data_IF_225645703347
#
_entry.id   IF_225645703347
#
_cell.length_a   1.000
_cell.length_b   1.000
_cell.length_c   1.000
_cell.angle_alpha   90.00
_cell.angle_beta   90.00
_cell.angle_gamma   90.00
#
_symmetry.space_group_name_H-M   'P 1'
#
loop_
_entity.id
_entity.type
_entity.pdbx_description
1 polymer ?
#
# COMPACT_ATOMS: atom_id res chain seq x y z
N UNK A 1 7.37 -20.56 5.27
CA UNK A 1 7.35 -19.35 4.97
C UNK A 1 6.42 -19.89 3.79
N UNK A 2 4.77 -19.87 4.77
CA UNK A 2 3.39 -20.63 3.35
C UNK A 2 3.48 -19.18 2.36
N UNK A 3 3.79 -19.34 1.27
CA UNK A 3 3.53 -18.98 0.37
C UNK A 3 1.64 -19.12 0.45
N UNK A 4 0.74 -18.52 0.00
CA UNK A 4 -0.55 -19.08 -0.01
C UNK A 4 -1.03 -19.49 -1.09
N UNK A 5 -1.52 -20.99 -0.92
CA UNK A 5 -2.39 -22.08 -2.05
C UNK A 5 -2.66 -21.23 -3.20
N UNK A 6 -2.73 -20.24 -3.72
CA UNK A 6 -3.08 -19.49 -4.90
C UNK A 6 -2.76 -19.89 -6.47
N UNK A 7 -2.34 -20.92 -6.15
CA UNK A 7 -1.84 -21.68 -7.54
C UNK A 7 -2.92 -23.09 -7.67
N UNK A 8 -3.46 -23.42 -6.12
CA UNK A 8 -4.25 -24.47 -6.64
C UNK A 8 -5.67 -24.53 -6.96
N UNK A 9 -6.25 -22.95 -6.68
CA UNK A 9 -7.45 -22.52 -7.25
C UNK A 9 -7.64 -22.10 -8.35
N UNK A 10 -6.32 -22.43 -8.94
CA UNK A 10 -6.55 -21.79 -10.75
C UNK A 10 -6.97 -22.65 -11.96
N UNK A 11 -7.50 -24.06 -11.37
CA UNK A 11 -7.31 -25.09 -11.97
C UNK A 11 -9.47 -25.16 -12.48
N UNK A 12 -9.97 -24.60 -11.56
CA UNK A 12 -11.26 -25.20 -11.96
C UNK A 12 -11.75 -23.55 -11.43
N UNK A 13 -12.76 -23.10 -13.09
CA UNK A 13 -13.28 -21.79 -12.97
C UNK A 13 -14.14 -21.49 -11.32
N UNK A 14 -13.36 -21.37 -10.42
CA UNK A 14 -13.53 -21.42 -9.22
C UNK A 14 -14.57 -19.79 -8.41
N UNK A 15 -15.83 -19.73 -8.75
CA UNK A 15 -16.52 -18.70 -8.16
C UNK A 15 -16.57 -18.82 -6.75
N UNK A 16 -15.55 -19.47 -5.82
CA UNK A 16 -15.02 -18.94 -4.61
C UNK A 16 -13.84 -18.31 -4.37
N UNK A 17 -15.17 -16.96 -3.58
CA UNK A 17 -14.30 -16.13 -3.37
C UNK A 17 -13.24 -16.14 -2.20
N UNK A 18 -12.00 -15.67 -2.41
CA UNK A 18 -10.86 -15.86 -1.25
C UNK A 18 -10.92 -15.49 -0.19
N UNK A 19 -12.20 -14.83 -0.21
CA UNK A 19 -12.53 -14.37 1.61
C UNK A 19 -14.10 -14.46 1.42
N UNK A 20 -14.79 -15.10 1.93
CA UNK A 20 -16.58 -15.26 2.55
C UNK A 20 -16.41 -14.06 3.19
N UNK A 21 -15.91 -13.33 3.45
CA UNK A 21 -16.36 -11.64 4.20
C UNK A 21 -16.80 -10.60 3.42
N UNK A 22 -17.92 -9.77 4.07
CA UNK A 22 -17.85 -8.55 3.69
C UNK A 22 -17.21 -7.40 3.79
N UNK A 23 -17.02 -6.23 3.24
CA UNK A 23 -16.30 -5.54 3.42
C UNK A 23 -16.21 -4.59 4.78
N UNK A 24 -17.47 -4.42 5.84
CA UNK A 24 -17.39 -4.26 6.96
C UNK A 24 -16.71 -5.08 7.66
N UNK A 25 -16.85 -6.45 7.58
CA UNK A 25 -16.34 -7.38 8.26
C UNK A 25 -14.49 -7.35 7.88
N UNK A 26 -14.12 -6.79 6.79
CA UNK A 26 -12.53 -6.88 7.01
C UNK A 26 -12.19 -5.72 6.89
N UNK A 27 -13.12 -4.37 7.73
CA UNK A 27 -12.63 -3.06 7.80
C UNK A 27 -12.29 -3.47 9.69
N UNK A 28 -13.51 -4.49 10.00
CA UNK A 28 -12.99 -4.62 11.74
C UNK A 28 -12.28 -5.88 12.16
N UNK A 29 -11.87 -6.50 11.02
CA UNK A 29 -10.44 -7.09 11.23
C UNK A 29 -9.04 -6.22 11.21
N UNK A 30 -9.16 -5.34 10.48
CA UNK A 30 -8.35 -4.21 10.25
C UNK A 30 -8.09 -3.87 11.30
N UNK A 31 -8.97 -3.08 12.11
CA UNK A 31 -9.43 -2.36 13.06
C UNK A 31 -8.63 -3.63 14.31
N UNK A 32 -8.89 -4.80 14.39
CA UNK A 32 -8.52 -5.81 15.56
C UNK A 32 -6.73 -5.37 15.46
N UNK A 33 -6.24 -5.81 14.34
CA UNK A 33 -5.14 -5.21 14.12
C UNK A 33 -3.98 -4.75 14.35
N UNK A 34 -4.96 -3.67 14.04
CA UNK A 34 -4.25 -1.81 14.54
C UNK A 34 -4.41 -2.15 16.18
N UNK A 35 -5.11 -2.49 16.72
CA UNK A 35 -5.38 -2.26 18.33
C UNK A 35 -4.14 -3.44 19.12
N UNK A 36 -4.04 -4.45 18.72
CA UNK A 36 -3.26 -5.70 18.59
C UNK A 36 -1.38 -5.25 18.21
N UNK A 37 -1.38 -3.85 17.30
CA UNK A 37 -0.37 -3.61 16.88
C UNK A 37 0.12 -2.30 17.88
N UNK A 38 -1.09 -1.60 18.49
CA UNK A 38 -1.00 -1.02 19.43
C UNK A 38 -0.59 0.78 18.90
N UNK A 39 -1.20 0.48 17.53
CA UNK A 39 -1.65 1.44 16.73
C UNK A 39 -2.81 2.30 16.89
N UNK A 40 -2.53 3.52 16.82
CA UNK A 40 -3.39 4.42 17.75
C UNK A 40 -3.88 5.97 16.79
N UNK A 41 -4.57 6.57 16.50
CA UNK A 41 -5.01 7.56 16.16
C UNK A 41 -5.68 7.28 14.23
N UNK A 42 -5.56 8.46 13.86
CA UNK A 42 -6.26 8.91 12.30
C UNK A 42 -6.32 7.68 11.53
N UNK A 43 -4.24 7.27 11.10
CA UNK A 43 -3.94 6.11 10.52
C UNK A 43 -4.14 4.53 11.06
N UNK A 44 -5.19 4.64 12.35
CA UNK A 44 -5.86 3.00 12.51
C UNK A 44 -7.09 2.67 11.62
N UNK A 45 -6.54 2.83 10.36
CA UNK A 45 -7.43 2.39 9.36
C UNK A 45 -6.92 1.74 7.82
N UNK A 46 -8.13 1.15 7.23
CA UNK A 46 -7.14 0.07 5.86
C UNK A 46 -6.74 0.85 5.22
N UNK A 47 -7.05 2.73 5.46
CA UNK A 47 -6.16 3.52 4.32
C UNK A 47 -4.81 3.70 5.27
N UNK A 48 -4.70 3.78 6.18
CA UNK A 48 -3.57 4.14 7.02
C UNK A 48 -2.39 3.33 6.11
N UNK A 49 -1.95 1.47 6.19
CA UNK A 49 -1.70 0.80 5.72
C UNK A 49 -0.89 1.10 4.38
N UNK A 50 -2.25 1.06 3.57
CA UNK A 50 -2.03 1.84 2.46
C UNK A 50 -1.33 2.85 2.22
N UNK A 51 -1.34 4.06 2.68
CA UNK A 51 -0.55 5.38 2.86
C UNK A 51 0.62 4.99 3.21
N UNK A 52 0.90 4.75 4.39
CA UNK A 52 2.22 4.12 4.62
C UNK A 52 3.51 3.41 3.69
N UNK A 53 2.71 2.44 3.17
CA UNK A 53 2.96 1.30 1.90
C UNK A 53 3.44 2.80 0.56
N UNK A 54 2.34 3.69 0.20
CA UNK A 54 3.20 4.43 -0.83
C UNK A 54 4.49 5.20 0.01
N UNK A 55 4.22 5.79 1.07
CA UNK A 55 5.47 6.65 1.47
C UNK A 55 6.44 5.77 1.68
N UNK A 56 6.32 4.52 2.24
CA UNK A 56 7.47 3.88 2.17
C UNK A 56 8.63 3.39 0.58
N UNK A 57 7.15 2.63 -0.33
CA UNK A 57 8.06 2.47 -1.62
C UNK A 57 8.91 3.86 -1.97
N UNK A 58 8.37 5.15 -1.88
CA UNK A 58 8.63 6.26 -3.00
C UNK A 58 10.07 6.52 -2.12
N UNK A 59 10.39 6.88 -0.18
CA UNK A 59 11.41 6.82 0.28
C UNK A 59 12.16 5.45 -0.47
N UNK A 60 12.10 4.42 -1.07
CA UNK A 60 12.43 3.12 -1.28
C UNK A 60 13.14 3.62 -2.52
N UNK A 61 12.88 4.51 -3.35
CA UNK A 61 13.18 5.22 -4.67
C UNK A 61 12.45 4.36 -5.60
N UNK A 62 11.53 3.91 -5.43
CA UNK A 62 10.24 2.94 -6.23
C UNK A 62 9.70 4.31 -7.30
N UNK A 63 10.00 3.88 -8.60
CA UNK A 63 9.45 4.67 -9.49
C UNK A 63 7.86 5.13 -9.80
N UNK A 64 7.35 6.24 -9.59
CA UNK A 64 6.01 6.52 -9.17
C UNK A 64 5.00 5.13 -10.33
N UNK A 65 5.51 5.31 -11.78
CA UNK A 65 4.88 4.73 -13.02
C UNK A 65 4.67 3.41 -12.00
N UNK A 66 5.40 2.83 -11.50
CA UNK A 66 5.20 1.82 -10.55
C UNK A 66 4.33 1.08 -9.66
N UNK A 67 4.57 2.12 -8.81
CA UNK A 67 3.49 2.67 -7.83
C UNK A 67 2.16 2.77 -7.85
N UNK A 68 1.90 3.42 -9.06
CA UNK A 68 0.31 3.53 -9.09
C UNK A 68 0.02 2.42 -10.08
N UNK A 69 0.81 1.36 -10.57
CA UNK A 69 0.22 0.09 -10.77
C UNK A 69 -0.01 -0.48 -9.61
N UNK A 70 1.06 -0.60 -8.58
CA UNK A 70 1.03 -1.79 -7.63
C UNK A 70 -0.07 -1.16 -6.59
N UNK A 71 -0.73 0.62 -6.61
CA UNK A 71 -1.95 1.01 -6.13
C UNK A 71 -2.87 0.60 -6.79
N UNK A 72 -2.99 0.50 -7.54
CA UNK A 72 -4.16 0.51 -8.90
C UNK A 72 -5.22 1.94 -8.82
N UNK A 73 -3.91 2.97 -8.98
CA UNK A 73 -4.19 3.92 -9.35
C UNK A 73 -4.32 4.49 -10.68
N UNK A 74 -6.09 5.27 -11.29
CA UNK A 74 -6.26 5.44 -12.57
C UNK A 74 -5.32 5.98 -12.96
N UNK A 75 -5.45 7.53 -11.74
CA UNK A 75 -4.53 8.48 -12.30
C UNK A 75 -3.02 8.83 -11.53
N UNK A 76 -1.79 9.17 -12.40
CA UNK A 76 -0.84 9.33 -11.35
C UNK A 76 -0.54 10.36 -10.69
N UNK A 77 -1.56 11.08 -10.70
CA UNK A 77 -1.70 12.38 -9.71
C UNK A 77 -1.95 12.06 -8.29
N UNK A 78 -2.22 11.08 -7.82
CA UNK A 78 -2.92 10.79 -6.60
C UNK A 78 -1.54 10.35 -5.90
N UNK A 79 -0.37 9.70 -6.75
CA UNK A 79 0.45 8.78 -6.52
C UNK A 79 1.45 9.76 -6.36
N UNK A 80 1.62 11.20 -6.94
CA UNK A 80 2.20 12.60 -6.89
C UNK A 80 2.36 12.97 -5.46
N UNK A 81 0.95 12.92 -4.78
CA UNK A 81 1.15 12.79 -3.35
C UNK A 81 2.23 13.05 -2.21
N UNK A 82 2.62 11.29 -2.98
CA UNK A 82 3.45 10.98 -1.88
C UNK A 82 5.00 11.04 -2.10
N UNK A 83 4.95 12.26 -3.44
CA UNK A 83 6.24 12.92 -3.51
C UNK A 83 6.58 13.85 -2.51
N UNK A 84 5.52 14.65 -2.46
CA UNK A 84 5.49 15.73 -1.16
C UNK A 84 5.89 15.58 0.02
N UNK A 85 5.87 14.39 0.16
CA UNK A 85 6.21 13.68 1.26
C UNK A 85 7.91 13.46 2.04
N UNK A 86 8.31 13.62 0.45
CA UNK A 86 9.84 13.25 0.19
C UNK A 86 10.83 14.77 0.79
N UNK A 87 10.08 15.70 1.20
CA UNK A 87 10.45 17.24 0.89
C UNK A 87 11.90 17.22 1.18
N UNK A 88 12.10 16.33 2.42
CA UNK A 88 13.67 16.39 2.97
C UNK A 88 14.83 15.91 2.53
N UNK A 89 14.40 14.97 1.15
CA UNK A 89 15.69 14.48 0.75
C UNK A 89 15.70 14.87 -1.01
N UNK A 90 14.86 15.54 -1.31
CA UNK A 90 14.78 16.48 -2.41
C UNK A 90 16.25 17.38 -2.68
N UNK A 91 16.72 17.89 -1.74
CA UNK A 91 18.18 18.79 -1.51
C UNK A 91 19.08 17.88 -2.21
N UNK A 92 19.37 16.32 -1.22
CA UNK A 92 20.03 15.75 -2.23
C UNK A 92 20.41 15.17 -3.15
N UNK A 93 19.10 14.66 -4.15
CA UNK A 93 19.20 14.40 -5.43
C UNK A 93 19.36 16.21 -6.06
N UNK A 94 18.93 17.22 -6.03
CA UNK A 94 19.47 18.61 -6.45
C UNK A 94 20.79 18.79 -6.45
N UNK A 95 21.50 18.51 -5.51
CA UNK A 95 23.12 18.61 -5.57
C UNK A 95 23.85 17.44 -6.23
N UNK A 96 23.23 16.31 -6.43
CA UNK A 96 23.84 15.35 -7.51
C UNK A 96 23.76 15.57 -8.69
N UNK A 97 22.43 16.65 -8.84
CA UNK A 97 22.23 16.53 -10.25
C UNK A 97 22.87 17.86 -10.97
N UNK A 98 23.11 19.05 -9.93
CA UNK A 98 24.09 20.20 -10.14
C UNK A 98 25.75 20.14 -10.30
N UNK A 99 26.46 18.79 -10.11
CA UNK A 99 27.85 18.83 -10.09
C UNK A 99 28.09 17.89 -11.61
#
# INVERSE_FOLDING_TARGET
MLVHGIREARGRQSSRLLWSWSRTTAWRHVKLVMADADIEGPQATPKGPRHGYGVAAISATVPLNMLSKWMGHAAVQTTALYANALGKEQRSITERMAS
#
